data_IF_807240602409
#
_entry.id   IF_807240602409
#
_cell.length_a   1.000
_cell.length_b   1.000
_cell.length_c   1.000
_cell.angle_alpha   90.00
_cell.angle_beta   90.00
_cell.angle_gamma   90.00
#
_symmetry.space_group_name_H-M   'P 1'
#
loop_
_entity.id
_entity.type
_entity.pdbx_description
1 polymer ?
#
# COMPACT_ATOMS: atom_id res chain seq x y z
N UNK A 1 42.51 -20.26 -5.75
CA UNK A 1 41.64 -19.30 -5.78
C UNK A 1 41.46 -18.90 -4.54
N UNK A 2 41.84 -16.71 -4.46
CA UNK A 2 42.04 -16.80 -2.60
C UNK A 2 40.57 -17.21 -1.83
N UNK A 3 40.76 -17.87 -1.01
CA UNK A 3 40.07 -18.20 -0.10
C UNK A 3 39.27 -17.49 0.63
N UNK A 4 39.90 -16.19 0.87
CA UNK A 4 38.87 -14.93 1.25
C UNK A 4 38.16 -14.73 0.23
N UNK A 5 38.19 -14.26 -0.98
CA UNK A 5 37.11 -14.10 -2.40
C UNK A 5 36.59 -15.58 -2.39
N UNK A 6 36.74 -16.90 -2.23
CA UNK A 6 35.75 -17.08 -1.99
C UNK A 6 34.50 -17.91 -0.55
N UNK A 7 34.81 -17.40 0.61
CA UNK A 7 34.00 -16.71 1.58
C UNK A 7 33.35 -15.78 0.96
N UNK A 8 33.64 -14.27 0.75
CA UNK A 8 33.01 -13.59 0.46
C UNK A 8 31.97 -13.82 -0.72
N UNK A 9 32.06 -14.60 -1.66
CA UNK A 9 31.22 -15.16 -2.74
C UNK A 9 30.30 -15.72 -2.14
N UNK A 10 30.16 -16.71 -1.30
CA UNK A 10 29.59 -17.54 -0.55
C UNK A 10 28.06 -16.85 0.01
N UNK A 11 28.98 -15.52 1.43
CA UNK A 11 27.92 -14.53 1.92
C UNK A 11 27.28 -13.56 0.55
N UNK A 12 28.02 -13.63 -0.17
CA UNK A 12 26.94 -12.71 -1.27
C UNK A 12 26.03 -13.47 -1.81
N UNK A 13 26.08 -14.65 -2.39
CA UNK A 13 25.23 -14.91 -2.56
C UNK A 13 24.28 -15.96 -1.90
N UNK A 14 24.62 -16.28 -0.60
CA UNK A 14 23.64 -16.22 0.65
C UNK A 14 22.92 -14.51 1.03
N UNK A 15 23.13 -13.68 0.65
CA UNK A 15 22.54 -12.68 0.71
C UNK A 15 21.55 -12.50 -0.35
N UNK A 16 22.21 -12.80 -1.81
CA UNK A 16 21.28 -12.23 -2.65
C UNK A 16 20.08 -13.37 -3.04
N UNK A 17 19.89 -14.40 -1.97
CA UNK A 17 18.46 -15.18 -2.22
C UNK A 17 17.94 -14.95 -0.87
N UNK A 18 18.21 -14.31 0.04
CA UNK A 18 17.91 -13.43 1.27
C UNK A 18 16.97 -12.39 0.69
N UNK A 19 17.42 -11.56 -0.28
CA UNK A 19 16.84 -10.81 -0.66
C UNK A 19 15.73 -10.90 -1.48
N UNK A 20 15.95 -11.90 -2.59
CA UNK A 20 15.27 -12.46 -3.55
C UNK A 20 13.56 -13.07 -2.92
N UNK A 21 14.07 -13.80 -1.77
CA UNK A 21 12.93 -14.81 -0.78
C UNK A 21 12.32 -13.39 -0.17
N UNK A 22 12.88 -12.37 0.62
CA UNK A 22 12.08 -10.98 1.18
C UNK A 22 11.30 -9.99 0.08
N UNK A 23 11.63 -10.24 -1.18
CA UNK A 23 11.01 -9.01 -1.85
C UNK A 23 9.33 -10.07 -1.83
N UNK A 24 10.07 -11.15 -2.60
CA UNK A 24 8.72 -12.35 -3.10
C UNK A 24 7.87 -12.13 -2.15
N UNK A 25 8.16 -12.25 -0.71
CA UNK A 25 7.67 -11.95 0.50
C UNK A 25 6.49 -10.70 0.64
N UNK A 26 7.35 -9.88 0.01
CA UNK A 26 6.80 -8.28 0.02
C UNK A 26 5.86 -7.85 -0.71
N UNK A 27 5.71 -8.69 -1.84
CA UNK A 27 4.67 -9.11 -2.84
C UNK A 27 3.57 -9.46 -2.66
N UNK A 28 3.78 -10.21 -1.39
CA UNK A 28 2.28 -11.16 -1.12
C UNK A 28 1.98 -10.47 0.33
N UNK A 29 2.23 -9.62 0.67
CA UNK A 29 2.13 -8.54 2.09
C UNK A 29 1.16 -7.61 1.13
N UNK A 30 2.06 -6.73 -0.23
CA UNK A 30 1.25 -6.09 -0.63
C UNK A 30 -0.18 -6.56 -1.10
N UNK A 31 0.04 -7.83 -1.46
CA UNK A 31 -1.47 -8.26 -2.16
C UNK A 31 -2.36 -8.50 -1.11
N UNK A 32 -1.50 -9.17 0.00
CA UNK A 32 -3.07 -9.00 1.25
C UNK A 32 -3.81 -7.81 2.05
N UNK A 33 -2.91 -6.78 2.31
CA UNK A 33 -3.11 -5.58 2.65
C UNK A 33 -4.08 -4.96 1.30
N UNK A 34 -3.89 -4.65 0.29
CA UNK A 34 -4.85 -4.39 -0.83
C UNK A 34 -6.33 -5.03 -0.82
N UNK A 35 -6.49 -6.60 -0.67
CA UNK A 35 -6.98 -7.20 -0.37
C UNK A 35 -8.28 -7.04 0.80
N UNK A 36 -7.67 -6.53 1.78
CA UNK A 36 -8.01 -6.22 2.88
C UNK A 36 -8.81 -4.63 3.13
N UNK A 37 -7.68 -3.87 2.18
CA UNK A 37 -8.37 -2.45 1.71
C UNK A 37 -9.76 -2.36 1.25
N UNK A 38 -9.56 -3.31 -0.21
CA UNK A 38 -11.23 -3.36 -0.96
C UNK A 38 -11.92 -4.11 -0.12
N UNK A 39 -12.05 -4.94 0.73
CA UNK A 39 -13.15 -5.39 1.44
C UNK A 39 -13.88 -4.46 2.59
N UNK A 40 -12.41 -3.31 3.20
CA UNK A 40 -12.73 -2.25 4.45
C UNK A 40 -14.11 -1.35 3.58
N UNK A 41 -13.37 -1.07 2.28
CA UNK A 41 -14.16 -0.42 1.31
C UNK A 41 -15.58 -0.74 0.82
N UNK A 42 -15.77 -2.12 0.49
CA UNK A 42 -16.97 -2.60 0.52
C UNK A 42 -17.64 -3.08 1.35
N UNK A 43 -16.84 -2.68 3.19
CA UNK A 43 -17.72 -2.63 4.31
C UNK A 43 -18.29 -1.12 4.53
N UNK A 44 -17.71 0.12 4.27
CA UNK A 44 -18.33 1.13 4.47
C UNK A 44 -18.95 1.33 3.53
N UNK A 45 -19.09 0.86 2.04
CA UNK A 45 -20.39 1.04 1.30
C UNK A 45 -21.41 0.99 1.70
N UNK A 46 -21.31 -0.28 2.08
CA UNK A 46 -23.09 -1.22 2.20
C UNK A 46 -23.25 -0.13 3.84
N UNK A 47 -22.11 -0.07 5.22
CA UNK A 47 -22.97 0.10 5.97
C UNK A 47 -23.44 1.88 5.83
N UNK A 48 -23.14 2.33 4.50
CA UNK A 48 -23.85 3.79 4.31
C UNK A 48 -25.16 3.41 3.34
N UNK A 49 -25.60 2.24 3.30
CA UNK A 49 -26.52 1.56 2.38
C UNK A 49 -26.47 2.02 1.35
N UNK A 50 -25.26 2.17 0.65
CA UNK A 50 -25.29 2.54 -0.62
C UNK A 50 -24.56 1.05 -1.24
N UNK A 51 -24.70 0.86 -3.32
CA UNK A 51 -24.92 -0.19 -3.29
C UNK A 51 -22.60 0.54 -4.25
N UNK A 52 -22.20 -0.87 -4.77
CA UNK A 52 -20.94 -0.65 -5.29
C UNK A 52 -21.40 0.34 -6.85
N UNK A 53 -22.16 -0.24 -7.07
CA UNK A 53 -22.54 0.86 -8.48
C UNK A 53 -22.92 2.61 -7.80
N UNK A 54 -23.40 2.80 -6.73
CA UNK A 54 -23.75 4.01 -6.43
C UNK A 54 -22.78 4.77 -6.25
N UNK A 55 -21.71 4.06 -5.92
CA UNK A 55 -20.56 4.61 -5.02
C UNK A 55 -19.77 5.07 -6.14
N UNK A 56 -19.29 4.05 -7.25
CA UNK A 56 -18.60 3.73 -8.64
C UNK A 56 -19.41 5.10 -9.28
N UNK A 57 -20.48 5.40 -9.23
CA UNK A 57 -21.03 7.18 -10.28
C UNK A 57 -20.75 7.85 -9.48
N UNK A 58 -21.16 8.14 -7.87
CA UNK A 58 -20.37 9.19 -7.01
C UNK A 58 -19.41 9.53 -7.35
N UNK A 59 -18.24 8.36 -7.12
CA UNK A 59 -16.75 8.52 -7.04
C UNK A 59 -16.28 9.32 -8.81
N UNK A 60 -16.87 8.65 -9.90
CA UNK A 60 -16.98 9.50 -11.17
C UNK A 60 -17.21 10.48 -11.17
N UNK A 61 -18.42 11.09 -10.44
CA UNK A 61 -18.88 12.56 -10.42
C UNK A 61 -17.91 13.48 -9.04
N UNK A 62 -17.31 12.81 -7.71
CA UNK A 62 -16.21 13.34 -7.81
C UNK A 62 -14.93 13.89 -8.45
N UNK A 63 -14.26 13.12 -9.17
CA UNK A 63 -12.67 12.59 -9.91
C UNK A 63 -13.40 14.08 -11.28
N UNK A 64 -14.58 14.66 -11.50
CA UNK A 64 -14.73 15.94 -12.21
C UNK A 64 -14.94 17.30 -11.11
N UNK A 65 -15.10 16.84 -10.11
CA UNK A 65 -14.77 17.74 -8.93
C UNK A 65 -13.91 18.15 -8.72
N UNK A 66 -13.85 19.79 -8.45
CA UNK A 66 -12.56 20.41 -7.45
C UNK A 66 -12.74 19.51 -6.18
N UNK A 67 -11.02 19.02 -6.02
CA UNK A 67 -11.42 19.19 -4.58
C UNK A 67 -11.98 19.86 -3.44
N UNK A 68 -12.80 19.11 -2.94
CA UNK A 68 -13.14 19.86 -1.49
C UNK A 68 -12.00 20.67 -0.25
N UNK A 69 -12.01 21.92 -0.43
CA UNK A 69 -11.02 22.35 -0.12
C UNK A 69 -11.55 21.90 1.68
N UNK A 70 -10.86 20.92 2.25
CA UNK A 70 -10.70 20.80 3.99
C UNK A 70 -9.92 21.55 4.07
N UNK A 71 -10.72 23.24 4.98
CA UNK A 71 -10.09 23.70 5.08
C UNK A 71 -9.58 22.93 7.11
N UNK A 72 -8.81 22.12 6.99
CA UNK A 72 -8.27 22.24 8.16
C UNK A 72 -7.41 23.70 8.62
N UNK A 73 -8.28 24.27 9.21
CA UNK A 73 -7.21 25.19 10.31
C UNK A 73 -6.10 24.51 10.34
N UNK A 74 -4.99 24.81 10.30
CA UNK A 74 -3.67 24.30 11.54
C UNK A 74 -3.89 25.79 12.48
N UNK A 75 -4.12 24.72 13.42
CA UNK A 75 -4.18 26.03 14.38
C UNK A 75 -2.49 25.74 14.87
N UNK A 76 -1.86 26.88 14.57
CA UNK A 76 0.02 26.77 14.94
C UNK A 76 -0.18 26.95 16.46
N UNK A 77 0.00 26.20 16.77
CA UNK A 77 0.57 25.61 18.73
C UNK A 77 1.99 25.86 18.78
N UNK A 78 2.72 26.97 18.07
CA UNK A 78 3.85 27.16 18.65
C UNK A 78 4.08 28.01 20.67
N UNK A 79 4.27 27.26 21.36
CA UNK A 79 4.71 27.92 22.59
C UNK A 79 5.69 26.46 23.09
#
# INVERSE_FOLDING_TARGET
>A
MNPKITKLRTEFEKNKRKISDLQGRNRELEKQIRELEDTDIIGMVRENGMTMEQFAELFRRMQGAPAPITSEQEEPSHE
#
